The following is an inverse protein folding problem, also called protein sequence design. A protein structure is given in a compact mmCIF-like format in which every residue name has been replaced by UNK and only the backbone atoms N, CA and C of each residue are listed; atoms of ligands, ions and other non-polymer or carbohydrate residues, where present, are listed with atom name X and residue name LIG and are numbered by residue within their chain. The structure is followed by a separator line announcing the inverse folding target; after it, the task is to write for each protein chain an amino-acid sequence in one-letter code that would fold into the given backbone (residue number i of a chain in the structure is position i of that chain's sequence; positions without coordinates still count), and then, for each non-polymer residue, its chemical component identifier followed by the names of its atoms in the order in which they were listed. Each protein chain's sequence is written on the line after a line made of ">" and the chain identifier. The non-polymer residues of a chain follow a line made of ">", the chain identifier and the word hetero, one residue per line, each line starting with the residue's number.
data_IF_753722002364
#
_entry.id   IF_753722002364
#
_cell.length_a   1.000
_cell.length_b   1.000
_cell.length_c   1.000
_cell.angle_alpha   90.00
_cell.angle_beta   90.00
_cell.angle_gamma   90.00
#
_symmetry.space_group_name_H-M   'P 1'
#
loop_
_entity.id
_entity.type
_entity.pdbx_description
1 polymer ?
#
# COMPACT_ATOMS: atom_id res chain seq x y z
N UNK A 1 -22.06 4.83 -12.46
CA UNK A 1 -21.59 5.55 -11.54
C UNK A 1 -21.43 3.61 -10.94
N UNK A 2 -19.97 3.55 -9.74
CA UNK A 2 -19.64 2.40 -8.92
C UNK A 2 -20.42 2.73 -7.60
N UNK A 3 -21.14 1.42 -7.49
CA UNK A 3 -21.73 1.18 -6.43
C UNK A 3 -21.15 1.73 -4.71
N UNK A 4 -21.36 1.98 -3.86
CA UNK A 4 -20.51 2.56 -2.87
C UNK A 4 -19.73 1.25 -2.05
N UNK A 5 -20.61 0.36 -2.25
CA UNK A 5 -19.81 -1.69 -1.89
C UNK A 5 -18.66 -1.31 -2.40
N UNK A 6 -18.19 -1.42 -3.45
CA UNK A 6 -17.35 -1.84 -5.24
C UNK A 6 -16.67 -0.94 -4.82
N UNK A 7 -16.62 0.86 -3.97
CA UNK A 7 -15.78 1.68 -3.92
C UNK A 7 -15.25 1.64 -2.36
N UNK A 8 -16.15 1.30 -1.94
CA UNK A 8 -15.33 0.62 -0.69
C UNK A 8 -14.19 0.00 -0.35
N UNK A 9 -14.52 -1.57 -0.96
CA UNK A 9 -13.67 -2.66 -1.36
C UNK A 9 -12.21 -1.98 -2.35
N UNK A 10 -12.79 -1.33 -3.16
CA UNK A 10 -11.45 -0.58 -4.13
C UNK A 10 -10.86 -0.43 -3.23
N UNK A 11 -10.97 0.96 -2.19
CA UNK A 11 -10.40 1.87 -1.58
C UNK A 11 -9.21 0.72 -0.64
N UNK A 12 -9.99 0.18 -0.06
CA UNK A 12 -9.49 -1.24 0.44
C UNK A 12 -8.61 -1.72 0.17
N UNK A 13 -8.34 -1.96 -1.30
CA UNK A 13 -7.52 -2.78 -1.83
C UNK A 13 -6.79 -2.09 -2.53
N UNK A 14 -6.84 -0.41 -2.57
CA UNK A 14 -5.91 0.83 -2.66
C UNK A 14 -4.29 0.62 -1.81
N UNK A 15 -5.07 0.72 -0.66
CA UNK A 15 -4.17 0.92 0.50
C UNK A 15 -3.32 -0.30 0.54
N UNK A 16 -3.79 -1.99 0.39
CA UNK A 16 -2.76 -2.92 0.25
C UNK A 16 -2.72 -3.14 -0.81
N UNK A 17 -1.03 -2.46 -0.51
CA UNK A 17 -0.05 -2.05 -1.87
C UNK A 17 1.15 -2.88 -1.41
N UNK A 18 2.40 -2.86 -2.34
CA UNK A 18 3.28 -3.44 -2.02
C UNK A 18 4.36 -2.86 -0.35
N UNK A 19 4.17 -1.02 -0.47
CA UNK A 19 5.12 -0.89 0.36
C UNK A 19 4.22 -1.06 1.76
N UNK A 20 2.60 -0.94 1.95
CA UNK A 20 2.01 -1.05 3.20
C UNK A 20 1.70 -2.09 3.29
N UNK A 21 1.81 -3.02 2.91
CA UNK A 21 1.02 -5.22 3.02
C UNK A 21 2.29 -5.42 3.14
N UNK A 22 3.20 -5.72 1.84
CA UNK A 22 4.10 -6.49 2.30
C UNK A 22 5.43 -6.52 3.03
N UNK A 23 5.73 -4.74 3.34
CA UNK A 23 6.91 -3.89 3.59
C UNK A 23 6.06 -4.03 5.36
N UNK A 24 5.15 -4.20 5.50
CA UNK A 24 4.80 -3.71 7.17
C UNK A 24 4.73 -5.29 7.15
N UNK A 25 4.46 -6.19 6.50
CA UNK A 25 4.54 -7.92 6.87
C UNK A 25 6.06 -7.97 7.20
N UNK A 26 6.88 -7.58 6.52
CA UNK A 26 8.27 -7.65 6.58
C UNK A 26 8.92 -7.45 7.40
N UNK A 27 8.63 -5.89 7.83
CA UNK A 27 9.09 -5.27 9.33
C UNK A 27 8.77 -6.43 10.44
N UNK A 28 7.27 -6.77 10.55
CA UNK A 28 7.06 -7.75 11.60
C UNK A 28 7.55 -9.08 11.61
N UNK A 29 7.88 -9.50 10.51
CA UNK A 29 9.06 -10.65 10.40
C UNK A 29 10.26 -10.68 10.86
N UNK A 30 10.55 -9.55 10.85
CA UNK A 30 12.12 -8.81 11.14
C UNK A 30 12.47 -8.70 12.52
N UNK A 31 11.27 -7.57 13.26
CA UNK A 31 11.72 -7.03 14.25
C UNK A 31 10.58 -7.35 15.03
N UNK A 32 9.27 -8.09 14.46
CA UNK A 32 8.30 -8.48 15.70
C UNK A 32 7.54 -6.95 16.25
N UNK A 33 6.89 -7.51 17.01
CA UNK A 33 6.14 -5.85 17.78
C UNK A 33 6.36 -4.52 17.11
N UNK A 34 7.70 -4.14 17.38
CA UNK A 34 8.46 -3.07 16.63
C UNK A 34 7.88 -2.80 15.61
N UNK A 35 8.07 -4.13 14.55
CA UNK A 35 7.14 -3.69 13.18
C UNK A 35 5.90 -3.50 13.28
N UNK A 36 4.76 -3.76 14.19
CA UNK A 36 3.37 -3.93 14.10
C UNK A 36 3.56 -2.26 14.70
N UNK A 37 3.97 -1.51 15.26
CA UNK A 37 3.67 -0.16 15.99
C UNK A 37 4.05 0.89 14.88
N UNK A 38 4.91 0.13 13.99
CA UNK A 38 5.04 1.15 12.40
C UNK A 38 3.94 1.51 11.62
N UNK A 39 2.72 0.27 12.12
CA UNK A 39 1.19 0.06 11.30
C UNK A 39 0.45 1.15 11.76
N UNK A 40 0.64 1.49 13.27
CA UNK A 40 -0.23 2.54 14.22
C UNK A 40 -0.59 3.48 13.61
N UNK A 41 0.93 4.45 13.00
CA UNK A 41 0.78 5.62 12.52
C UNK A 41 -0.10 5.78 11.59
N UNK A 42 -0.29 4.94 10.67
CA UNK A 42 -1.16 4.59 9.29
C UNK A 42 -2.44 4.88 10.06
N UNK A 43 -2.74 3.65 10.77
CA UNK A 43 -4.29 3.07 11.54
C UNK A 43 -4.99 4.81 11.75
N UNK A 44 -4.16 5.47 12.63
CA UNK A 44 -4.41 6.42 13.52
C UNK A 44 -4.74 8.13 12.23
N UNK A 45 -3.83 7.52 11.56
CA UNK A 45 -3.57 8.60 10.14
C UNK A 45 -5.18 8.66 9.19
N UNK A 46 -5.42 7.11 9.27
CA UNK A 46 -6.93 6.91 8.30
C UNK A 46 -8.21 7.76 9.02
N UNK A 47 -8.13 7.28 10.58
CA UNK A 47 -8.90 7.75 11.51
C UNK A 47 -9.03 9.37 11.29
N UNK A 48 -8.05 9.86 11.56
CA UNK A 48 -7.98 11.51 11.37
C UNK A 48 -8.45 11.98 9.66
N UNK A 49 -8.13 10.97 9.35
CA UNK A 49 -8.53 11.54 7.67
C UNK A 49 -9.84 11.62 7.31
N UNK A 50 -10.78 10.17 7.86
CA UNK A 50 -12.12 9.89 7.32
C UNK A 50 -12.92 10.85 8.09
N UNK A 51 -12.92 10.88 9.40
CA UNK A 51 -13.45 11.61 10.50
C UNK A 51 -13.42 13.52 10.18
N UNK A 52 -11.91 13.68 9.98
CA UNK A 52 -11.56 15.50 9.99
C UNK A 52 -11.87 15.46 8.47
N UNK A 53 -11.02 14.82 7.89
CA UNK A 53 -10.79 15.18 6.44
C UNK A 53 -11.85 15.02 5.14
N UNK A 54 -12.04 13.88 5.32
CA UNK A 54 -12.90 13.25 4.50
C UNK A 54 -14.46 13.98 3.99
N UNK A 55 -15.00 14.80 4.98
CA UNK A 55 -16.47 15.59 4.83
C UNK A 55 -16.32 16.45 4.27
N UNK A 56 -15.23 17.45 4.82
CA UNK A 56 -15.12 18.79 4.70
C UNK A 56 -14.42 18.69 2.78
N UNK A 57 -13.66 17.75 2.58
CA UNK A 57 -13.45 18.17 0.95
C UNK A 57 -14.52 17.35 -0.10
N UNK A 58 -15.10 16.08 0.22
CA UNK A 58 -16.55 15.71 -0.37
C UNK A 58 -17.27 16.87 -0.22
N UNK A 59 -17.78 17.89 0.48
CA UNK A 59 -18.58 18.55 0.05
C UNK A 59 -17.94 19.78 -0.59
N UNK A 60 -17.05 19.93 -1.19
CA UNK A 60 -16.04 20.78 -1.88
C UNK A 60 -16.88 20.43 -3.28
N UNK A 61 -16.81 19.25 -3.56
CA UNK A 61 -16.91 18.36 -4.46
C UNK A 61 -16.03 19.13 -5.96
N UNK A 62 -14.91 18.85 -5.12
CA UNK A 62 -13.26 18.79 -5.78
C UNK A 62 -12.89 16.82 -5.83
N UNK A 63 -11.98 16.83 -6.98
CA UNK A 63 -11.59 15.60 -7.22
C UNK A 63 -10.22 15.35 -6.65
N UNK A 64 -9.20 16.73 -6.62
CA UNK A 64 -8.13 16.57 -5.89
C UNK A 64 -7.34 17.38 -4.85
N UNK A 65 -6.33 17.35 -4.33
CA UNK A 65 -6.75 18.13 -2.95
C UNK A 65 -5.86 19.63 -3.34
N UNK A 66 -5.14 19.70 -4.38
CA UNK A 66 -4.71 21.12 -4.92
C UNK A 66 -6.28 21.87 -5.41
N UNK A 67 -7.01 21.09 -6.31
CA UNK A 67 -8.29 21.84 -6.69
C UNK A 67 -9.20 22.29 -5.25
N UNK A 68 -9.16 21.64 -4.37
CA UNK A 68 -9.89 21.88 -2.92
C UNK A 68 -9.31 22.98 -2.28
N UNK A 69 -8.09 22.90 -2.42
CA UNK A 69 -6.94 24.14 -1.84
C UNK A 69 -7.76 25.28 -2.56
N UNK A 70 -7.71 25.57 -3.93
CA UNK A 70 -8.07 26.68 -5.12
C UNK A 70 -9.44 27.29 -4.57
N UNK A 71 -10.16 25.96 -4.21
CA UNK A 71 -11.65 26.49 -4.17
C UNK A 71 -11.65 27.28 -3.05
N UNK A 72 -11.17 27.14 -1.74
CA UNK A 72 -10.75 27.45 -0.62
C UNK A 72 -10.09 28.98 -0.77
N UNK A 73 -8.91 28.76 -0.70
CA UNK A 73 -8.20 30.07 -0.96
C UNK A 73 -7.89 30.72 -2.72
N UNK A 74 -8.30 30.64 -3.48
CA UNK A 74 -8.21 31.22 -4.78
C UNK A 74 -6.88 31.68 -5.31
N UNK A 75 -6.06 30.76 -4.82
CA UNK A 75 -4.41 31.10 -5.20
C UNK A 75 -3.61 30.53 -6.04
N UNK A 76 -3.40 30.88 -6.68
CA UNK A 76 -2.79 30.33 -8.10
C UNK A 76 -0.51 29.90 -8.11
N UNK A 77 -0.33 30.07 -7.07
CA UNK A 77 0.73 30.15 -5.76
C UNK A 77 0.48 28.63 -5.11
N UNK A 78 -0.44 28.73 -4.32
CA UNK A 78 -0.90 27.56 -3.82
C UNK A 78 -1.70 26.44 -4.29
N UNK A 79 -1.98 26.38 -5.38
CA UNK A 79 -2.13 25.71 -6.73
C UNK A 79 -1.15 25.15 -7.11
N UNK A 80 0.00 25.54 -7.80
CA UNK A 80 1.39 25.02 -7.98
C UNK A 80 2.20 24.61 -6.76
N UNK A 81 1.74 25.13 -5.80
CA UNK A 81 2.95 24.59 -4.79
C UNK A 81 1.92 22.80 -4.26
N UNK A 82 0.87 22.81 -4.27
CA UNK A 82 0.29 21.63 -3.90
C UNK A 82 0.12 20.59 -4.90
N UNK A 83 0.21 21.10 -6.49
CA UNK A 83 0.82 20.21 -7.25
C UNK A 83 2.30 20.00 -7.84
N UNK A 84 3.04 20.38 -7.28
CA UNK A 84 4.29 20.24 -7.41
C UNK A 84 4.87 19.16 -5.79
N UNK A 85 4.26 19.69 -5.13
CA UNK A 85 3.94 18.75 -3.46
C UNK A 85 3.57 17.01 -3.64
N UNK A 86 2.55 16.89 -4.77
CA UNK A 86 1.75 15.95 -4.61
C UNK A 86 2.51 14.96 -6.16
N UNK A 87 3.15 16.00 -6.72
CA UNK A 87 4.08 14.68 -8.28
C UNK A 87 5.47 14.40 -7.24
N UNK A 88 6.31 14.72 -6.37
CA UNK A 88 7.24 14.77 -5.40
C UNK A 88 7.00 13.57 -4.54
N UNK A 89 6.07 13.68 -4.18
CA UNK A 89 5.14 12.31 -2.97
C UNK A 89 4.36 11.39 -3.76
N UNK A 90 4.36 11.70 -4.80
CA UNK A 90 3.45 10.30 -5.84
C UNK A 90 5.36 9.55 -6.38
N UNK A 91 6.19 10.35 -6.93
CA UNK A 91 7.35 9.70 -7.44
C UNK A 91 8.28 9.02 -6.29
N UNK A 92 8.41 9.86 -4.88
CA UNK A 92 8.51 8.91 -3.90
C UNK A 92 7.84 7.80 -3.32
N UNK A 93 6.72 7.25 -3.70
CA UNK A 93 5.81 6.40 -3.20
C UNK A 93 5.77 5.43 -4.35
N UNK A 94 6.30 5.68 -5.60
CA UNK A 94 6.65 4.85 -6.89
C UNK A 94 7.62 4.05 -6.49
N UNK A 95 8.73 4.42 -6.09
CA UNK A 95 10.04 3.79 -5.67
C UNK A 95 9.64 2.56 -4.79
N UNK A 96 9.29 2.11 -3.62
CA UNK A 96 9.09 1.22 -2.68
C UNK A 96 8.09 0.49 -3.49
N UNK A 97 6.85 0.64 -4.46
CA UNK A 97 5.83 0.18 -5.22
C UNK A 97 6.81 -0.44 -6.50
N UNK A 98 7.91 -0.17 -6.96
CA UNK A 98 8.30 -0.67 -8.07
C UNK A 98 9.62 -1.71 -7.31
N UNK A 99 10.19 -1.63 -6.24
CA UNK A 99 10.98 -2.60 -5.57
C UNK A 99 10.28 -3.61 -4.90
N UNK A 100 8.78 -3.51 -4.76
CA UNK A 100 8.22 -4.73 -4.20
C UNK A 100 7.85 -5.41 -5.66
N UNK A 101 7.63 -4.74 -6.14
CA UNK A 101 7.07 -6.13 -7.73
C UNK A 101 8.50 -6.72 -8.23
N UNK A 102 9.64 -5.88 -8.29
CA UNK A 102 10.58 -6.75 -8.77
C UNK A 102 11.19 -7.66 -7.65
N UNK A 103 11.12 -7.58 -6.23
CA UNK A 103 11.43 -8.38 -5.24
C UNK A 103 10.26 -9.59 -5.59
N UNK A 104 8.94 -9.47 -5.76
CA UNK A 104 7.58 -10.60 -6.21
C UNK A 104 8.47 -11.33 -7.02
N UNK A 105 9.03 -10.75 -8.78
CA UNK A 105 8.88 -11.88 -9.82
C UNK A 105 10.11 -12.55 -9.82
N UNK A 106 11.21 -12.02 -8.93
CA UNK A 106 12.25 -12.64 -8.54
C UNK A 106 11.92 -14.42 -8.11
N UNK A 107 11.63 -14.61 -7.14
CA UNK A 107 11.25 -15.85 -6.83
C UNK A 107 9.82 -16.69 -7.64
N UNK A 108 8.97 -16.01 -8.13
CA UNK A 108 7.73 -16.38 -8.98
C UNK A 108 7.95 -16.90 -10.30
N UNK A 109 9.05 -16.25 -11.08
CA UNK A 109 8.83 -16.58 -12.20
C UNK A 109 10.97 -16.35 -12.81
N UNK A 110 11.92 -16.61 -11.18
CA UNK A 110 13.08 -16.56 -11.52
C UNK A 110 13.83 -15.78 -12.81
N UNK A 111 13.31 -14.22 -12.56
CA UNK A 111 13.53 -13.09 -13.62
C UNK A 111 15.01 -12.44 -12.91
N UNK A 112 15.38 -11.74 -13.37
CA UNK A 112 16.24 -10.54 -12.90
C UNK A 112 15.18 -9.68 -11.88
N UNK A 113 15.42 -8.90 -10.77
CA UNK A 113 15.25 -8.20 -10.06
C UNK A 113 14.17 -6.96 -11.13
N UNK A 114 15.45 -6.09 -11.76
CA UNK A 114 15.33 -5.26 -13.07
C UNK A 114 14.39 -5.46 -13.59
N UNK A 115 14.09 -6.74 -14.45
CA UNK A 115 13.07 -7.52 -15.64
C UNK A 115 11.63 -7.18 -14.73
N UNK A 116 11.77 -7.87 -13.31
CA UNK A 116 10.24 -7.75 -12.98
C UNK A 116 9.56 -5.90 -13.30
N UNK A 117 10.83 -5.11 -12.34
CA UNK A 117 10.30 -3.85 -12.76
C UNK A 117 9.70 -3.35 -13.71
N UNK A 118 10.81 -3.31 -14.52
CA UNK A 118 10.34 -3.29 -16.02
C UNK A 118 8.71 -3.78 -16.47
N UNK A 119 8.68 -4.84 -16.37
CA UNK A 119 7.52 -5.52 -16.55
C UNK A 119 5.83 -4.94 -16.41
N UNK A 120 6.67 -4.80 -14.59
CA UNK A 120 5.34 -4.32 -14.32
C UNK A 120 4.94 -2.64 -14.20
N UNK A 121 5.89 -1.88 -14.58
CA UNK A 121 6.03 -0.34 -14.87
C UNK A 121 5.21 -0.42 -16.64
N UNK A 122 6.04 -1.38 -17.46
CA UNK A 122 5.08 -1.19 -18.62
C UNK A 122 3.81 -1.08 -18.63
N UNK A 123 3.04 -2.73 -17.55
CA UNK A 123 2.20 -2.51 -18.07
C UNK A 123 0.73 -2.18 -17.19
N UNK A 124 1.43 -1.71 -16.05
CA UNK A 124 0.63 -0.29 -15.09
C UNK A 124 0.60 0.91 -16.14
N UNK A 125 1.59 0.89 -17.10
CA UNK A 125 1.62 2.33 -17.63
C UNK A 125 0.53 2.23 -18.61
N UNK A 126 0.56 0.84 -19.33
CA UNK A 126 -0.66 0.66 -19.94
C UNK A 126 -1.79 0.24 -19.72
N UNK A 127 -2.45 -0.01 -18.82
CA UNK A 127 -3.37 0.03 -18.47
C UNK A 127 -3.69 1.69 -17.97
N UNK A 128 -2.87 2.49 -17.32
CA UNK A 128 -3.28 3.71 -17.04
C UNK A 128 -3.48 4.52 -17.84
N UNK A 129 -3.02 4.30 -18.97
CA UNK A 129 -3.05 5.60 -20.47
C UNK A 129 -3.83 4.72 -21.21
N UNK A 130 -4.55 3.76 -21.16
CA UNK A 130 -5.80 2.91 -21.76
C UNK A 130 -6.92 2.67 -21.29
N UNK A 131 -6.85 2.29 -19.94
CA UNK A 131 -8.52 2.25 -19.13
C UNK A 131 -9.19 3.39 -18.45
N UNK A 132 -8.34 4.37 -17.95
CA UNK A 132 -8.91 5.57 -17.31
C UNK A 132 -8.98 4.96 -15.56
N UNK A 133 -9.75 6.02 -15.00
CA UNK A 133 -10.10 5.89 -13.54
C UNK A 133 -10.98 4.55 -13.35
N UNK A 134 -11.99 4.57 -14.54
CA UNK A 134 -13.24 3.33 -13.97
C UNK A 134 -12.47 2.19 -13.88
N UNK A 135 -11.23 1.76 -14.47
CA UNK A 135 -11.23 0.65 -14.94
C UNK A 135 -10.13 0.45 -13.81
N UNK A 136 -8.88 1.65 -13.16
CA UNK A 136 -8.16 0.96 -12.06
C UNK A 136 -9.22 1.02 -11.15
N UNK A 137 -10.49 1.51 -10.84
CA UNK A 137 -10.93 1.40 -9.54
C UNK A 137 -11.55 -0.16 -9.61
N UNK A 138 -11.78 -0.98 -10.60
CA UNK A 138 -11.92 -2.60 -11.10
C UNK A 138 -10.89 -3.18 -10.65
N UNK A 139 -9.28 -3.15 -10.88
CA UNK A 139 -8.28 -3.37 -10.73
C UNK A 139 -7.99 -3.58 -9.19
N UNK A 140 -8.38 -2.50 -8.38
CA UNK A 140 -8.37 -2.62 -6.86
C UNK A 140 -9.30 -3.62 -6.31
N UNK A 141 -10.47 -3.39 -6.82
CA UNK A 141 -11.81 -4.02 -5.89
C UNK A 141 -11.34 -5.51 -6.38
N UNK A 142 -11.05 -5.87 -7.43
CA UNK A 142 -10.74 -7.09 -7.57
C UNK A 142 -9.86 -7.89 -6.63
N UNK A 143 -8.44 -7.04 -6.52
CA UNK A 143 -7.48 -7.17 -5.98
C UNK A 143 -7.52 -7.38 -4.64
N UNK A 144 -8.21 -5.88 -4.02
CA UNK A 144 -8.96 -5.78 -2.33
C UNK A 144 -9.70 -7.39 -2.21
N UNK A 145 -10.78 -7.80 -2.78
CA UNK A 145 -11.21 -8.81 -2.34
C UNK A 145 -10.11 -10.30 -2.33
N UNK A 146 -9.50 -10.75 -3.83
CA UNK A 146 -9.08 -11.61 -3.40
C UNK A 146 -8.10 -11.59 -2.28
N UNK A 147 -7.14 -10.44 -2.14
CA UNK A 147 -6.31 -10.27 -1.14
C UNK A 147 -6.95 -10.46 0.73
N UNK A 148 -7.99 -10.22 0.77
CA UNK A 148 -8.64 -10.14 1.94
C UNK A 148 -9.42 -11.83 2.37
N UNK A 149 -9.98 -11.95 0.79
CA UNK A 149 -10.18 -13.78 1.28
C UNK A 149 -9.19 -14.56 1.40
N UNK A 150 -8.10 -14.68 0.20
CA UNK A 150 -6.58 -15.66 0.77
C UNK A 150 -6.00 -15.19 2.61
N UNK A 151 -5.99 -13.58 2.61
CA UNK A 151 -5.56 -13.72 4.28
C UNK A 151 -6.44 -14.23 5.27
N UNK A 152 -8.01 -13.77 5.13
CA UNK A 152 -8.85 -14.81 6.03
C UNK A 152 -8.57 -16.27 6.18
N UNK A 153 -8.26 -17.05 4.73
CA UNK A 153 -8.40 -18.13 4.86
C UNK A 153 -6.65 -18.89 5.29
N UNK A 154 -5.84 -17.86 5.21
CA UNK A 154 -4.73 -18.21 5.80
C UNK A 154 -4.26 -18.24 7.24
N UNK A 155 -5.58 -16.91 7.76
CA UNK A 155 -5.37 -17.11 9.39
C UNK A 155 -5.94 -18.43 9.89
N UNK A 156 -7.25 -18.33 9.20
CA UNK A 156 -8.18 -19.75 9.37
C UNK A 156 -6.89 -21.18 9.56
N UNK A 157 -6.22 -21.49 8.61
CA UNK A 157 -5.33 -22.35 8.50
C UNK A 157 -4.12 -22.28 9.66
N UNK A 158 -3.98 -21.21 10.25
CA UNK A 158 -3.21 -20.95 11.16
C UNK A 158 -3.43 -21.20 12.38
N UNK A 159 -4.88 -21.03 12.68
CA UNK A 159 -5.82 -21.06 14.05
C UNK A 159 -6.36 -22.48 14.39
N UNK A 160 -6.26 -23.42 12.84
CA UNK A 160 -6.75 -24.54 12.91
C UNK A 160 -5.02 -25.30 13.20
N UNK A 161 -4.28 -24.63 13.11
CA UNK A 161 -2.75 -25.66 13.51
C UNK A 161 -1.67 -25.48 14.58
N UNK A 162 -2.61 -24.66 15.22
CA UNK A 162 -2.50 -23.89 16.59
C UNK A 162 -1.28 -22.93 16.50
N UNK A 163 -0.53 -21.59 17.47
CA UNK A 163 0.84 -21.35 17.29
C UNK A 163 1.56 -22.37 18.03
N UNK A 164 2.16 -23.40 17.18
CA UNK A 164 3.30 -24.06 17.45
C UNK A 164 4.39 -22.85 17.18
N UNK A 165 4.60 -22.77 18.59
CA UNK A 165 6.60 -21.89 18.35
C UNK A 165 7.73 -22.99 18.21
N UNK A 166 8.45 -23.20 17.42
CA UNK A 166 9.48 -24.62 17.29
C UNK A 166 10.42 -23.83 18.25
N UNK A 167 10.19 -25.04 19.10
CA UNK A 167 10.86 -24.95 20.28
C UNK A 167 12.59 -25.16 20.08
N UNK A 168 13.17 -24.54 18.95
CA UNK A 168 14.45 -24.65 18.28
C UNK A 168 14.90 -23.68 19.13
N UNK A 169 16.05 -23.78 20.02
CA UNK A 169 16.57 -22.56 20.71
C UNK A 169 17.33 -22.08 19.62
N UNK A 170 17.31 -20.41 19.43
CA UNK A 170 18.07 -20.13 19.08
C UNK A 170 19.00 -19.52 19.36
N UNK A 171 20.38 -20.23 18.15
CA UNK A 171 21.94 -21.01 19.25
C UNK A 171 22.31 -19.14 19.18
N UNK A 172 22.38 -19.00 20.76
CA UNK A 172 23.17 -17.71 21.17
C UNK A 172 24.24 -17.20 20.45
N UNK A 173 25.01 -17.82 19.77
CA UNK A 173 26.00 -17.57 18.99
C UNK A 173 25.08 -16.84 17.55
N UNK A 174 23.99 -17.03 17.10
CA UNK A 174 23.63 -16.21 16.10
C UNK A 174 23.25 -14.84 16.40
N UNK A 175 22.87 -14.87 17.67
CA UNK A 175 22.29 -12.95 18.37
C UNK A 175 23.35 -12.73 18.27
N UNK A 176 24.60 -13.24 18.65
CA UNK A 176 25.97 -12.77 19.41
C UNK A 176 26.56 -11.50 17.73
N UNK A 177 26.53 -12.44 16.67
CA UNK A 177 26.99 -12.17 15.26
C UNK A 177 26.01 -10.67 15.40
N UNK A 178 24.82 -10.75 15.29
CA UNK A 178 24.02 -9.38 14.92
C UNK A 178 24.46 -8.02 16.00
N UNK A 179 25.24 -8.54 17.03
CA UNK A 179 25.65 -7.03 17.56
C UNK A 179 26.27 -6.60 17.48
N UNK A 180 27.44 -6.96 16.48
CA UNK A 180 28.42 -6.57 16.11
C UNK A 180 29.11 -6.07 14.57
N UNK A 181 27.81 -5.75 13.96
CA UNK A 181 28.17 -5.11 12.90
C UNK A 181 26.47 -4.05 12.68
#
# INVERSE_FOLDING_TARGET
>A
QIGWFVNGIAFAGDYLSAASFLGICGMIAFFGYDGFLYSIGYLAGWIVALFVIAEPIKRLGKYTLADALNARFQSRGLKLVAAIATLVISLFYLIPQMVGAGALVKPLLGLPHWAGVAMVGVAVTVIVATAGMVSTTWVQFIKGTLLVVICAFVVGLILERGFIVPSTPIRAAEVQTYRRD
#
